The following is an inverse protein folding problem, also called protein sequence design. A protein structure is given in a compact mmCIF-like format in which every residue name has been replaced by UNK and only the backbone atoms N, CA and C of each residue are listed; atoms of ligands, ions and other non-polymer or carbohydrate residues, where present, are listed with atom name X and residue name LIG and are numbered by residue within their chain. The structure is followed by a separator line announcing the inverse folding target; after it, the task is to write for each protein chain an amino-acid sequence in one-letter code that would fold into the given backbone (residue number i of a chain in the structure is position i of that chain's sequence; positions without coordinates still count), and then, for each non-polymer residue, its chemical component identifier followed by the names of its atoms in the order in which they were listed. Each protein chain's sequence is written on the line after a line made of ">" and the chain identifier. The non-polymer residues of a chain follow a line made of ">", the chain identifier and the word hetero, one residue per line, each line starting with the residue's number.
data_IF_024566595215
#
_entry.id   IF_024566595215
#
_cell.length_a   1.000
_cell.length_b   1.000
_cell.length_c   1.000
_cell.angle_alpha   90.00
_cell.angle_beta   90.00
_cell.angle_gamma   90.00
#
_symmetry.space_group_name_H-M   'P 1'
#
loop_
_entity.id
_entity.type
_entity.pdbx_description
1 polymer ?
#
# COMPACT_ATOMS: atom_id res chain seq x y z
N UNK A 1 -7.84 23.83 -3.87
CA UNK A 1 -8.28 23.87 -5.47
C UNK A 1 -9.02 22.69 -5.63
N UNK A 2 -10.41 22.86 -6.21
CA UNK A 2 -10.91 21.59 -6.43
C UNK A 2 -10.71 21.38 -7.73
N UNK A 3 -11.04 19.73 -7.50
CA UNK A 3 -10.19 18.88 -9.05
C UNK A 3 -11.61 18.91 -9.95
N UNK A 4 -10.83 19.39 -10.80
CA UNK A 4 -12.09 19.36 -12.46
C UNK A 4 -11.55 18.82 -13.60
N UNK A 5 -12.17 17.63 -13.63
CA UNK A 5 -11.25 16.56 -14.71
C UNK A 5 -11.88 14.90 -14.51
N UNK A 6 -11.66 14.65 -15.63
CA UNK A 6 -11.48 12.81 -15.59
C UNK A 6 -9.92 12.64 -15.68
N UNK A 7 -9.87 11.39 -14.70
CA UNK A 7 -8.70 11.40 -15.13
C UNK A 7 -8.58 9.44 -15.09
N UNK A 8 -8.04 8.63 -15.66
CA UNK A 8 -8.23 7.14 -16.02
C UNK A 8 -7.04 7.02 -15.82
N UNK A 9 -6.32 6.20 -14.70
CA UNK A 9 -4.79 5.75 -14.63
C UNK A 9 -5.08 4.57 -14.29
N UNK A 10 -4.33 3.70 -14.96
CA UNK A 10 -4.39 1.64 -15.07
C UNK A 10 -2.89 2.08 -14.95
N UNK A 11 -2.41 0.77 -13.91
CA UNK A 11 -1.24 -0.15 -13.56
C UNK A 11 -1.89 -1.52 -14.03
N UNK A 12 -1.57 -1.23 -15.82
CA UNK A 12 -1.19 -3.20 -15.97
C UNK A 12 0.61 -3.18 -16.67
N UNK A 13 1.16 -3.74 -16.44
CA UNK A 13 2.11 -4.53 -17.03
C UNK A 13 1.44 -4.71 -18.93
N UNK A 14 1.80 -3.85 -19.08
CA UNK A 14 1.13 -2.70 -21.00
C UNK A 14 1.38 -4.35 -21.72
N UNK A 15 0.43 -4.74 -22.23
CA UNK A 15 0.31 -6.08 -23.44
C UNK A 15 0.97 -5.34 -24.54
N UNK A 16 1.48 -3.95 -24.89
CA UNK A 16 2.41 -3.36 -25.88
C UNK A 16 3.40 -3.54 -25.47
N UNK A 17 4.45 -4.44 -26.50
CA UNK A 17 5.79 -4.39 -26.38
C UNK A 17 6.44 -3.45 -26.16
N UNK A 18 7.69 -3.03 -25.57
CA UNK A 18 8.09 -1.64 -24.76
C UNK A 18 7.31 -1.05 -24.69
N UNK A 19 6.35 -0.67 -24.17
CA UNK A 19 5.47 0.20 -23.69
C UNK A 19 5.69 0.43 -22.00
N UNK A 20 6.56 0.91 -21.33
CA UNK A 20 7.00 1.71 -20.32
C UNK A 20 5.78 2.49 -19.17
N UNK A 21 4.56 2.25 -19.91
CA UNK A 21 3.20 2.95 -19.35
C UNK A 21 2.43 2.54 -18.18
N UNK A 22 3.17 1.86 -17.15
CA UNK A 22 2.97 2.12 -15.67
C UNK A 22 3.24 3.51 -15.38
N UNK A 23 1.52 3.61 -14.97
CA UNK A 23 1.11 5.15 -14.17
C UNK A 23 1.51 4.35 -12.82
N UNK A 24 1.30 3.61 -12.17
CA UNK A 24 0.64 3.60 -10.64
C UNK A 24 2.34 2.71 -10.22
N UNK A 25 3.20 3.08 -9.48
CA UNK A 25 4.40 2.50 -9.35
C UNK A 25 4.74 2.34 -7.27
N UNK A 26 6.03 1.47 -6.86
CA UNK A 26 5.85 1.73 -6.00
C UNK A 26 6.16 2.83 -5.14
N UNK A 27 5.98 3.11 -4.04
CA UNK A 27 5.61 4.19 -3.31
C UNK A 27 7.36 4.92 -3.32
N UNK A 28 7.60 6.33 -2.80
CA UNK A 28 9.25 6.60 -2.73
C UNK A 28 9.20 6.11 -1.07
N UNK A 29 10.65 5.59 -1.28
CA UNK A 29 11.45 4.79 0.17
C UNK A 29 10.40 3.39 0.26
N UNK A 30 9.67 2.82 -0.57
CA UNK A 30 8.97 1.63 -0.66
C UNK A 30 10.12 0.46 0.17
N UNK A 31 11.72 0.66 -0.18
CA UNK A 31 12.64 -0.25 0.39
C UNK A 31 12.68 0.21 1.85
N UNK A 32 12.57 0.54 2.11
CA UNK A 32 12.77 1.39 3.96
C UNK A 32 11.14 1.66 4.87
N UNK A 33 10.05 1.45 3.66
CA UNK A 33 8.68 1.57 4.52
C UNK A 33 8.09 0.60 4.51
N UNK A 34 8.05 -0.58 3.50
CA UNK A 34 7.23 -1.63 3.18
C UNK A 34 8.56 -3.10 3.63
N UNK A 35 9.60 -2.87 3.50
CA UNK A 35 10.22 -4.17 3.15
C UNK A 35 11.82 -3.50 3.51
N UNK A 36 12.80 -4.80 4.23
CA UNK A 36 13.86 -4.16 3.79
C UNK A 36 14.43 -4.31 2.72
N UNK A 37 15.86 -4.63 2.31
CA UNK A 37 16.86 -5.01 0.88
C UNK A 37 17.53 -6.10 1.00
N UNK A 38 17.89 -7.03 2.80
CA UNK A 38 18.36 -7.31 2.95
C UNK A 38 18.29 -9.47 2.89
N UNK A 39 16.99 -9.32 2.80
CA UNK A 39 16.27 -10.51 2.86
C UNK A 39 15.69 -10.55 1.62
N UNK A 40 16.00 -11.76 0.76
CA UNK A 40 15.64 -11.80 -0.95
C UNK A 40 15.02 -13.00 -0.85
N UNK A 41 14.29 -13.05 -1.97
CA UNK A 41 13.63 -14.29 -1.98
C UNK A 41 13.62 -15.57 -2.12
N UNK A 42 15.41 -15.92 -2.95
CA UNK A 42 16.06 -16.76 -2.94
C UNK A 42 16.30 -17.20 -1.62
N UNK A 43 16.12 -16.18 -0.86
CA UNK A 43 16.88 -16.87 0.85
C UNK A 43 15.93 -17.70 1.51
N UNK A 44 14.71 -17.13 1.41
CA UNK A 44 13.49 -17.99 1.90
C UNK A 44 12.67 -18.96 0.83
N UNK A 45 12.31 -18.35 0.04
CA UNK A 45 11.69 -19.54 -0.67
C UNK A 45 12.09 -20.38 -2.35
N UNK A 46 13.91 -20.28 -1.91
CA UNK A 46 14.38 -20.92 -3.45
C UNK A 46 14.61 -22.17 -3.87
N UNK A 47 13.73 -23.02 -2.34
CA UNK A 47 13.94 -24.13 -2.25
C UNK A 47 12.22 -24.78 -2.94
N UNK A 48 11.72 -23.51 -3.00
CA UNK A 48 9.93 -23.93 -3.72
C UNK A 48 10.00 -23.96 -5.18
N UNK A 49 8.66 -23.86 -5.80
CA UNK A 49 8.32 -24.10 -6.74
C UNK A 49 8.73 -22.48 -7.83
N UNK A 50 8.13 -21.48 -6.82
CA UNK A 50 7.77 -20.20 -7.13
C UNK A 50 8.99 -19.28 -7.88
N UNK A 51 10.29 -19.71 -7.03
CA UNK A 51 11.56 -19.42 -7.53
C UNK A 51 12.96 -20.15 -6.89
N UNK A 52 14.27 -19.38 -7.67
CA UNK A 52 15.22 -20.12 -7.16
C UNK A 52 16.04 -19.80 -6.33
N UNK A 53 16.90 -20.51 -5.38
CA UNK A 53 18.16 -19.81 -5.00
C UNK A 53 18.71 -18.85 -4.78
N UNK A 54 19.15 -18.81 -6.80
CA UNK A 54 19.67 -17.50 -7.08
C UNK A 54 18.65 -16.06 -7.36
N UNK A 55 17.33 -16.36 -7.05
CA UNK A 55 16.91 -15.10 -6.89
C UNK A 55 17.04 -13.79 -6.14
N UNK A 56 17.56 -12.57 -6.86
CA UNK A 56 18.14 -11.43 -5.88
C UNK A 56 16.84 -10.31 -5.44
N UNK A 57 15.94 -10.38 -5.68
CA UNK A 57 14.77 -9.37 -5.67
C UNK A 57 14.59 -9.57 -4.10
N UNK A 58 14.98 -8.40 -3.13
CA UNK A 58 14.13 -8.02 -2.06
C UNK A 58 12.59 -8.59 -1.76
N UNK A 59 12.79 -8.96 -0.92
CA UNK A 59 11.07 -9.83 -0.52
C UNK A 59 10.41 -8.79 0.29
N UNK A 60 8.87 -8.67 0.13
CA UNK A 60 7.77 -7.52 0.66
C UNK A 60 7.93 -8.18 2.06
N UNK A 61 7.44 -6.98 2.98
CA UNK A 61 7.30 -7.65 4.27
C UNK A 61 6.03 -8.51 4.58
N UNK A 62 6.77 -10.18 5.24
CA UNK A 62 5.57 -11.08 5.26
C UNK A 62 5.32 -11.35 7.15
N UNK A 63 4.26 -11.43 7.26
CA UNK A 63 3.87 -11.75 9.01
C UNK A 63 4.57 -12.43 9.77
N UNK A 64 4.55 -14.05 8.50
CA UNK A 64 5.68 -14.88 9.57
C UNK A 64 6.92 -15.11 9.37
N UNK A 65 7.18 -13.80 8.74
CA UNK A 65 9.23 -13.86 8.79
C UNK A 65 9.40 -11.82 9.07
N UNK A 66 9.58 -11.80 9.69
CA UNK A 66 10.00 -10.52 10.44
C UNK A 66 11.07 -10.38 9.73
N UNK A 67 11.90 -11.09 9.84
CA UNK A 67 13.62 -10.54 9.12
C UNK A 67 13.20 -10.44 8.03
N UNK A 68 12.18 -9.92 7.34
CA UNK A 68 11.52 -9.39 5.96
C UNK A 68 11.30 -8.09 6.23
N UNK A 69 11.31 -7.25 7.68
CA UNK A 69 10.11 -6.34 7.55
C UNK A 69 11.87 -5.34 7.77
N UNK A 70 10.80 -3.90 7.24
CA UNK A 70 11.65 -2.47 7.56
C UNK A 70 12.59 -2.25 8.92
N UNK A 71 13.35 -1.78 8.51
CA UNK A 71 14.02 -1.38 9.89
C UNK A 71 13.81 0.58 9.90
N UNK A 72 13.56 0.90 11.49
CA UNK A 72 13.20 2.69 11.32
C UNK A 72 14.07 2.78 12.54
N UNK A 73 14.39 3.97 12.80
CA UNK A 73 14.93 4.95 14.29
C UNK A 73 14.13 5.31 15.10
N UNK A 74 14.32 4.42 16.27
CA UNK A 74 13.41 4.90 17.56
C UNK A 74 14.64 5.58 18.27
N UNK A 75 13.47 7.44 18.15
CA UNK A 75 14.60 8.50 18.70
C UNK A 75 14.04 8.45 20.23
N UNK A 76 13.30 7.78 20.76
CA UNK A 76 13.05 7.77 22.07
C UNK A 76 14.09 6.55 22.98
N UNK A 77 14.29 5.48 22.31
CA UNK A 77 15.24 4.19 22.60
C UNK A 77 16.64 4.77 21.96
N UNK A 78 17.30 5.42 21.17
CA UNK A 78 18.40 5.94 20.32
C UNK A 78 18.26 4.48 19.61
N UNK A 79 17.98 3.68 19.13
CA UNK A 79 18.14 2.38 18.96
C UNK A 79 17.42 2.02 17.05
N UNK A 80 17.85 1.14 16.18
CA UNK A 80 16.99 0.63 15.48
C UNK A 80 16.10 -0.39 15.28
N UNK A 81 15.31 -0.34 15.19
CA UNK A 81 14.13 -1.29 15.35
C UNK A 81 13.58 -1.92 13.99
N UNK A 82 12.88 -3.02 14.07
CA UNK A 82 12.35 -3.53 12.66
C UNK A 82 10.71 -3.35 13.45
N UNK A 83 9.78 -2.98 12.60
CA UNK A 83 8.53 -2.55 12.89
C UNK A 83 7.60 -3.11 11.58
N UNK A 84 6.69 -4.04 11.90
CA UNK A 84 5.73 -4.29 10.74
C UNK A 84 5.02 -3.43 9.83
N UNK A 85 4.87 -3.17 9.07
CA UNK A 85 4.44 -1.99 8.21
C UNK A 85 2.94 -2.17 7.94
N UNK A 86 2.39 -3.25 7.63
CA UNK A 86 0.79 -3.50 8.03
C UNK A 86 -0.14 -3.62 9.23
N UNK A 87 -0.79 -3.55 9.03
CA UNK A 87 -1.99 -3.37 10.03
C UNK A 87 -2.38 -4.54 10.95
N UNK A 88 -2.60 -4.24 12.14
CA UNK A 88 -2.55 -5.63 13.46
C UNK A 88 -4.00 -5.92 13.35
N UNK A 89 -4.34 -6.95 13.83
CA UNK A 89 -5.70 -7.67 13.97
C UNK A 89 -6.65 -6.46 15.43
N UNK A 90 -8.20 -6.15 15.05
CA UNK A 90 -8.79 -5.79 15.94
C UNK A 90 -9.51 -6.70 16.93
N UNK A 91 -9.58 -6.14 18.43
CA UNK A 91 -10.80 -7.05 19.02
C UNK A 91 -12.26 -6.19 19.04
N UNK A 92 -12.81 -6.65 19.30
CA UNK A 92 -14.38 -6.42 19.64
C UNK A 92 -14.36 -5.89 21.29
N UNK A 93 -14.32 -4.87 22.10
CA UNK A 93 -14.29 -4.57 23.19
C UNK A 93 -15.51 -3.49 23.52
N UNK A 94 -16.40 -3.98 23.98
CA UNK A 94 -17.67 -3.44 24.54
C UNK A 94 -18.18 -2.03 25.53
N UNK A 95 -16.29 -2.26 26.47
CA UNK A 95 -15.82 -1.16 27.33
C UNK A 95 -15.05 0.67 26.45
N UNK A 96 -15.10 0.17 25.23
CA UNK A 96 -14.38 1.08 24.56
C UNK A 96 -14.95 2.39 24.96
N UNK A 97 -14.47 3.64 24.95
CA UNK A 97 -15.12 5.01 24.53
C UNK A 97 -16.02 5.28 23.63
N UNK A 98 -17.37 5.60 24.08
CA UNK A 98 -17.68 5.65 22.58
C UNK A 98 -18.26 4.57 21.63
N UNK A 99 -18.14 3.72 22.07
CA UNK A 99 -18.71 2.38 21.94
C UNK A 99 -20.03 1.93 21.91
N UNK A 100 -21.26 1.96 21.37
CA UNK A 100 -22.52 1.90 21.08
C UNK A 100 -23.19 0.32 21.28
N UNK A 101 -21.91 -0.58 21.73
CA UNK A 101 -22.27 -1.93 21.97
C UNK A 101 -22.63 -3.17 20.28
N UNK A 102 -22.17 -2.28 19.33
CA UNK A 102 -22.74 -2.79 18.02
C UNK A 102 -21.06 -3.35 17.42
N UNK A 103 -20.97 -4.37 16.84
CA UNK A 103 -20.07 -4.73 15.99
C UNK A 103 -19.75 -4.09 14.67
N UNK A 104 -21.12 -3.40 14.68
CA UNK A 104 -21.03 -2.46 13.40
C UNK A 104 -20.21 -0.98 13.69
N UNK A 105 -20.10 -0.92 15.03
CA UNK A 105 -19.75 0.47 15.27
C UNK A 105 -18.11 0.41 15.52
N UNK A 106 -17.52 1.28 14.80
CA UNK A 106 -15.74 1.23 14.65
C UNK A 106 -15.03 1.44 15.77
N UNK A 107 -15.90 1.98 16.70
CA UNK A 107 -15.53 2.61 18.37
C UNK A 107 -15.06 1.70 19.50
N UNK A 108 -15.85 0.71 18.81
CA UNK A 108 -16.21 -0.91 19.51
C UNK A 108 -14.80 -1.64 19.36
N UNK A 109 -13.81 -1.32 18.48
CA UNK A 109 -12.69 -2.37 17.76
C UNK A 109 -11.35 -1.44 17.86
N UNK A 110 -10.65 -2.25 18.84
CA UNK A 110 -9.23 -1.82 19.27
C UNK A 110 -8.04 -2.51 18.54
N UNK A 111 -6.83 -2.06 17.99
CA UNK A 111 -6.14 -3.00 17.51
C UNK A 111 -5.21 -3.87 18.41
N UNK A 112 -4.65 -4.77 18.03
CA UNK A 112 -4.00 -5.75 18.96
C UNK A 112 -2.58 -6.14 18.07
N UNK A 113 -1.81 -5.13 19.44
CA UNK A 113 -0.42 -5.49 18.33
C UNK A 113 0.16 -6.55 18.84
N UNK A 114 1.31 -6.85 17.59
CA UNK A 114 1.35 -8.31 17.50
C UNK A 114 0.32 -9.54 17.37
N UNK A 115 -0.91 -9.25 17.06
CA UNK A 115 -1.55 -10.23 16.87
C UNK A 115 -1.84 -9.96 14.95
N UNK A 116 -1.79 -10.97 14.17
CA UNK A 116 -1.92 -10.73 12.58
C UNK A 116 -3.37 -10.96 12.36
N UNK A 117 -4.08 -10.39 11.27
CA UNK A 117 -5.33 -10.57 11.01
C UNK A 117 -5.50 -12.20 10.37
N UNK A 118 -4.31 -12.22 9.82
CA UNK A 118 -4.69 -13.75 9.01
C UNK A 118 -3.33 -14.90 9.41
N UNK A 119 -3.10 -15.72 9.08
CA UNK A 119 -1.81 -16.80 8.82
C UNK A 119 -1.00 -16.21 8.08
N UNK A 120 -0.82 -15.62 7.20
CA UNK A 120 0.24 -15.13 6.27
C UNK A 120 -0.28 -13.39 5.27
N UNK A 121 0.60 -12.85 5.92
CA UNK A 121 0.02 -11.58 5.04
C UNK A 121 1.48 -10.88 4.79
N UNK A 122 0.83 -9.88 3.71
CA UNK A 122 1.89 -9.20 3.04
C UNK A 122 1.72 -7.78 2.67
N UNK A 123 2.85 -6.73 2.89
CA UNK A 123 2.04 -5.46 2.79
C UNK A 123 3.01 -5.12 1.40
N UNK A 124 2.20 -3.97 0.84
CA UNK A 124 2.88 -3.28 -0.25
C UNK A 124 2.23 -2.09 -0.35
N UNK A 125 2.76 -1.37 -0.83
CA UNK A 125 2.12 0.45 -1.18
C UNK A 125 2.79 0.80 -2.29
N UNK A 126 2.11 1.46 -3.07
CA UNK A 126 2.16 1.99 -4.66
C UNK A 126 1.03 3.55 -4.40
N UNK A 127 2.19 4.18 -5.92
CA UNK A 127 1.16 5.89 -5.84
C UNK A 127 0.84 6.28 -7.31
N UNK A 128 0.69 7.12 -7.56
CA UNK A 128 0.28 7.76 -8.95
C UNK A 128 1.27 8.53 -9.47
N UNK A 129 2.43 8.94 -8.82
CA UNK A 129 3.27 9.95 -9.02
C UNK A 129 3.73 10.08 -10.79
N UNK A 130 4.15 8.78 -11.11
CA UNK A 130 4.28 8.64 -12.47
C UNK A 130 3.03 8.68 -13.53
N UNK A 131 1.55 8.81 -13.11
CA UNK A 131 0.78 8.80 -14.27
C UNK A 131 1.10 9.70 -15.33
N UNK A 132 1.74 10.87 -15.57
CA UNK A 132 2.17 11.71 -16.45
C UNK A 132 2.74 10.84 -17.61
N UNK A 133 3.04 9.94 -17.68
CA UNK A 133 4.34 8.94 -18.90
C UNK A 133 2.77 7.89 -19.32
N UNK A 134 1.94 8.18 -18.62
CA UNK A 134 1.13 7.12 -19.71
C UNK A 134 0.05 8.02 -20.82
N UNK A 135 0.84 9.56 -20.73
CA UNK A 135 0.30 10.57 -21.62
C UNK A 135 0.96 9.87 -23.29
N UNK A 136 -0.09 9.26 -24.27
CA UNK A 136 0.03 9.49 -25.51
C UNK A 136 0.55 10.97 -26.03
N UNK A 137 1.87 10.88 -26.70
CA UNK A 137 1.93 12.51 -27.44
C UNK A 137 2.67 11.76 -29.14
N UNK A 138 1.71 12.97 -29.78
CA UNK A 138 1.64 12.60 -31.21
C UNK A 138 3.05 12.80 -31.94
N UNK A 139 3.17 12.86 -33.12
CA UNK A 139 4.42 13.48 -34.48
C UNK A 139 4.57 14.88 -34.25
N UNK A 140 3.76 15.62 -33.65
CA UNK A 140 3.62 17.57 -33.32
C UNK A 140 4.05 17.49 -32.26
N UNK A 141 4.88 16.84 -30.85
CA UNK A 141 4.68 16.90 -29.82
C UNK A 141 3.60 17.43 -28.62
N UNK A 142 2.13 17.22 -29.20
CA UNK A 142 1.30 17.02 -28.32
C UNK A 142 0.55 16.32 -28.00
N UNK A 143 0.04 16.35 -26.80
CA UNK A 143 -0.63 15.22 -25.87
C UNK A 143 -1.95 15.06 -26.27
N UNK A 144 -1.84 13.93 -26.78
CA UNK A 144 -3.54 13.33 -26.96
C UNK A 144 -4.29 12.87 -25.85
N UNK A 145 -3.30 12.67 -24.21
CA UNK A 145 -4.34 12.38 -23.03
C UNK A 145 -3.46 13.34 -22.60
N UNK A 146 -4.31 13.74 -21.33
CA UNK A 146 -4.20 14.64 -19.65
C UNK A 146 -4.13 13.83 -18.81
N UNK A 147 -3.38 12.75 -18.78
CA UNK A 147 -3.49 11.93 -17.53
C UNK A 147 -2.09 12.77 -16.45
N UNK A 148 -2.17 12.98 -15.24
CA UNK A 148 -1.59 13.37 -14.16
C UNK A 148 -2.12 12.82 -12.82
N UNK A 149 -0.50 13.31 -12.01
CA UNK A 149 -0.63 12.43 -10.30
C UNK A 149 -1.78 13.10 -9.77
N UNK A 150 -2.98 12.35 -9.12
CA UNK A 150 -3.09 13.02 -8.15
C UNK A 150 -2.93 13.18 -6.96
N UNK A 151 -1.55 12.18 -6.42
CA UNK A 151 -1.03 12.46 -5.53
C UNK A 151 -1.87 11.24 -4.65
N UNK A 152 -2.39 10.14 -5.16
CA UNK A 152 -3.06 9.25 -4.15
C UNK A 152 -2.03 7.89 -3.72
N UNK A 153 -1.96 7.99 -2.56
CA UNK A 153 -1.06 6.62 -2.09
C UNK A 153 -2.03 5.50 -1.57
N UNK A 154 -1.94 4.22 -2.14
CA UNK A 154 -2.59 2.81 -1.99
C UNK A 154 -1.48 1.84 -1.12
N UNK A 155 -2.54 1.72 -0.05
CA UNK A 155 -1.43 0.62 0.82
C UNK A 155 -2.38 -0.70 0.49
N UNK A 156 -2.08 -1.61 0.47
CA UNK A 156 -2.50 -2.97 0.25
C UNK A 156 -1.74 -3.97 1.34
N UNK A 157 -2.95 -4.85 1.93
CA UNK A 157 -2.19 -5.75 2.69
C UNK A 157 -2.82 -7.33 2.35
N UNK A 158 -2.21 -8.21 1.87
CA UNK A 158 -3.12 -9.13 1.60
C UNK A 158 -2.62 -10.53 2.53
N UNK A 159 -4.00 -11.01 2.34
CA UNK A 159 -4.23 -11.97 4.19
C UNK A 159 -4.26 -13.18 2.96
N UNK A 160 -3.90 -14.32 3.58
CA UNK A 160 -3.56 -16.05 3.43
C UNK A 160 -4.36 -16.49 4.77
N UNK A 161 -5.55 -17.20 4.74
CA UNK A 161 -5.98 -18.31 5.48
C UNK A 161 -5.88 -19.55 5.90
N UNK A 162 -5.54 -20.32 6.59
CA UNK A 162 -5.38 -22.00 6.62
C UNK A 162 -6.44 -22.61 7.02
N UNK A 163 -7.40 -21.94 6.50
CA UNK A 163 -8.77 -22.66 7.39
C UNK A 163 -9.08 -22.81 5.98
N UNK A 164 -10.37 -24.21 6.04
CA UNK A 164 -10.78 -24.95 4.75
C UNK A 164 -12.28 -24.23 3.72
N UNK A 165 -12.59 -23.66 4.63
CA UNK A 165 -13.26 -22.60 3.86
C UNK A 165 -13.02 -21.01 2.87
N UNK A 166 -11.78 -20.99 2.96
CA UNK A 166 -11.14 -19.82 2.60
C UNK A 166 -9.45 -19.87 1.99
N UNK A 167 -9.22 -21.57 2.21
CA UNK A 167 -8.41 -21.57 1.23
C UNK A 167 -7.80 -21.34 -0.54
N UNK A 168 -8.76 -21.21 -0.72
CA UNK A 168 -8.73 -21.03 -2.22
C UNK A 168 -9.26 -19.59 -2.67
N UNK A 169 -9.17 -18.30 -1.37
CA UNK A 169 -9.79 -17.13 -1.53
C UNK A 169 -8.81 -15.95 -0.74
N UNK A 170 -8.53 -15.16 -2.16
CA UNK A 170 -7.41 -14.37 -1.70
C UNK A 170 -8.39 -13.27 -0.85
N UNK A 171 -7.87 -12.74 0.36
CA UNK A 171 -8.08 -11.21 0.15
C UNK A 171 -7.52 -10.39 0.82
N UNK A 172 -7.84 -8.96 -0.01
CA UNK A 172 -7.14 -7.89 0.11
C UNK A 172 -7.38 -6.77 0.60
N UNK A 173 -7.10 -6.47 2.07
CA UNK A 173 -7.58 -5.01 2.22
C UNK A 173 -6.62 -3.53 1.72
N UNK A 174 -7.38 -2.86 1.51
CA UNK A 174 -6.84 -1.30 0.77
C UNK A 174 -7.20 -0.74 1.55
N UNK A 175 -5.96 0.24 1.45
CA UNK A 175 -6.60 1.89 2.38
C UNK A 175 -5.63 2.71 1.53
N UNK A 176 -6.93 3.91 0.49
CA UNK A 176 -6.29 5.08 -0.48
C UNK A 176 -6.08 6.07 1.08
N UNK A 177 -5.07 7.15 0.59
CA UNK A 177 -4.93 8.35 1.27
C UNK A 177 -4.49 9.04 -0.05
N UNK A 178 -5.37 10.56 0.37
CA UNK A 178 -4.73 11.54 -0.29
C UNK A 178 -3.61 12.31 0.33
N UNK A 179 -2.32 12.15 -0.74
CA UNK A 179 -1.09 12.55 0.06
C UNK A 179 -0.96 13.93 -1.18
N UNK A 180 -1.92 14.55 -1.83
CA UNK A 180 -1.98 15.61 -2.63
C UNK A 180 -0.65 16.82 -2.39
N UNK A 181 -1.05 16.99 -0.70
CA UNK A 181 -0.58 18.12 -0.39
C UNK A 181 -0.24 17.09 1.01
N UNK A 182 0.51 18.18 1.98
CA UNK A 182 0.94 17.66 3.28
C UNK A 182 -0.32 17.50 4.23
N UNK A 183 -0.17 16.70 4.86
CA UNK A 183 -0.98 15.95 5.54
C UNK A 183 -0.93 15.14 6.92
N UNK A 184 -2.31 15.39 7.69
CA UNK A 184 -2.52 14.71 8.93
C UNK A 184 -3.46 13.60 9.48
N UNK A 185 -2.82 12.62 9.38
CA UNK A 185 -3.47 11.68 9.43
C UNK A 185 -5.26 12.16 10.21
N UNK A 186 -6.47 11.50 10.00
CA UNK A 186 -7.57 11.68 10.92
C UNK A 186 -8.16 10.51 10.34
N UNK A 187 -9.24 9.87 11.72
CA UNK A 187 -10.04 9.45 11.48
C UNK A 187 -11.79 9.71 10.66
N UNK A 188 -12.39 8.80 10.88
CA UNK A 188 -13.68 9.17 9.96
C UNK A 188 -14.72 10.14 11.13
N UNK A 189 -14.22 10.31 11.96
CA UNK A 189 -14.70 11.31 13.05
C UNK A 189 -14.07 13.01 13.22
N UNK A 190 -12.93 12.87 12.35
CA UNK A 190 -11.88 13.97 12.58
C UNK A 190 -10.95 13.91 13.69
N UNK A 191 -10.63 12.72 14.18
CA UNK A 191 -9.95 12.75 15.56
C UNK A 191 -8.28 12.39 14.94
N UNK A 192 -7.11 12.65 15.33
CA UNK A 192 -6.32 12.56 14.85
C UNK A 192 -5.31 11.49 15.32
N UNK A 193 -5.60 10.78 14.05
CA UNK A 193 -4.59 9.34 14.21
C UNK A 193 -3.14 9.29 14.23
N UNK A 194 -2.79 8.54 15.67
CA UNK A 194 -1.58 8.91 15.98
C UNK A 194 -0.08 7.54 15.89
N UNK A 195 1.00 8.12 15.79
CA UNK A 195 1.92 6.74 15.16
C UNK A 195 2.27 5.83 17.02
N UNK A 196 3.34 4.73 16.16
CA UNK A 196 3.18 4.13 17.60
C UNK A 196 4.05 5.03 18.32
N UNK A 197 4.65 6.15 18.50
CA UNK A 197 5.04 7.12 19.18
C UNK A 197 4.27 8.22 20.20
N UNK A 198 3.27 8.60 19.87
CA UNK A 198 2.02 9.07 20.07
C UNK A 198 1.75 9.99 19.47
N UNK A 199 2.66 10.57 18.27
CA UNK A 199 2.58 11.51 17.48
C UNK A 199 1.18 11.74 16.47
N UNK A 200 0.64 12.73 16.17
CA UNK A 200 -0.20 12.67 15.38
C UNK A 200 0.85 12.31 14.04
N UNK A 201 0.48 11.31 13.59
CA UNK A 201 0.85 10.66 11.79
C UNK A 201 0.66 11.81 10.97
N UNK A 202 1.63 12.25 11.07
CA UNK A 202 1.41 13.65 9.43
C UNK A 202 2.60 13.01 8.66
N UNK A 203 2.72 13.81 7.15
CA UNK A 203 3.52 13.46 6.32
C UNK A 203 3.31 15.10 5.67
N UNK A 204 4.39 14.84 4.63
CA UNK A 204 4.72 15.98 3.63
C UNK A 204 3.76 15.21 1.97
N UNK A 205 3.99 16.33 1.46
CA UNK A 205 2.65 16.01 0.27
C UNK A 205 3.69 15.33 -0.76
N UNK A 206 3.12 14.61 -1.52
CA UNK A 206 4.02 13.46 -2.14
C UNK A 206 4.94 14.08 -3.44
N UNK A 207 6.47 14.07 -3.36
CA UNK A 207 7.18 14.57 -3.94
C UNK A 207 7.15 13.89 -5.63
N UNK A 208 6.87 14.85 -6.14
CA UNK A 208 7.02 14.24 -7.92
C UNK A 208 8.48 13.99 -8.32
N UNK A 209 8.75 13.46 -9.15
CA UNK A 209 9.93 12.96 -10.02
C UNK A 209 10.74 14.26 -10.53
N UNK A 210 10.29 15.14 -10.22
CA UNK A 210 11.08 16.43 -10.71
C UNK A 210 11.21 17.37 -9.23
N UNK A 211 10.88 17.10 -8.29
CA UNK A 211 11.46 16.96 -7.17
C UNK A 211 10.19 18.28 -6.27
N UNK A 212 9.47 18.52 -7.07
CA UNK A 212 8.22 19.33 -7.08
C UNK A 212 6.73 19.12 -6.20
N UNK A 213 5.74 19.36 -5.58
CA UNK A 213 4.69 18.99 -4.97
C UNK A 213 3.85 19.70 -5.64
N UNK A 214 2.29 18.87 -5.84
CA UNK A 214 1.45 19.22 -6.50
C UNK A 214 0.45 20.41 -5.50
N UNK A 215 0.63 21.08 -6.37
CA UNK A 215 -0.61 22.55 -6.28
C UNK A 215 0.67 23.43 -5.22
N UNK A 216 1.92 22.99 -5.55
CA UNK A 216 2.78 23.82 -4.51
C UNK A 216 2.99 22.90 -2.59
N UNK A 217 2.30 21.82 -2.59
CA UNK A 217 2.57 21.16 -1.33
C UNK A 217 0.91 21.51 -0.87
N UNK A 218 -0.03 22.00 -1.68
CA UNK A 218 -1.29 22.47 -1.00
C UNK A 218 -2.28 21.34 -1.35
N UNK A 219 -1.78 20.25 -2.23
CA UNK A 219 -2.61 19.36 -2.71
C UNK A 219 -4.13 19.93 -3.16
N UNK A 220 -4.84 18.77 -3.15
CA UNK A 220 -6.24 18.81 -3.77
C UNK A 220 -7.55 18.13 -2.96
N UNK A 221 -8.50 19.13 -3.10
CA UNK A 221 -9.46 18.60 -1.96
C UNK A 221 -10.33 17.68 -3.03
N UNK A 222 -10.56 16.49 -3.21
CA UNK A 222 -11.39 15.32 -3.72
C UNK A 222 -12.82 15.14 -3.21
N UNK A 223 -13.96 15.46 -4.19
CA UNK A 223 -15.25 15.20 -3.80
C UNK A 223 -15.59 13.99 -5.05
N UNK A 224 -16.32 13.11 -4.65
CA UNK A 224 -16.84 12.51 -6.02
C UNK A 224 -16.11 11.21 -6.92
N UNK A 225 -15.08 11.23 -6.18
CA UNK A 225 -13.85 10.12 -6.72
C UNK A 225 -14.21 8.79 -6.79
N UNK A 226 -14.32 7.98 -7.72
CA UNK A 226 -14.63 6.82 -7.72
C UNK A 226 -12.89 5.95 -8.14
N UNK A 227 -12.94 4.65 -7.63
CA UNK A 227 -11.59 4.19 -7.45
C UNK A 227 -11.76 2.94 -7.81
N UNK A 228 -11.26 1.79 -8.86
CA UNK A 228 -11.29 0.92 -8.80
C UNK A 228 -9.92 0.17 -8.94
N UNK A 229 -9.96 -1.16 -7.77
CA UNK A 229 -8.70 -2.15 -8.13
C UNK A 229 -8.82 -3.28 -8.39
N UNK A 230 -7.93 -3.91 -9.52
CA UNK A 230 -8.00 -5.27 -9.99
C UNK A 230 -6.34 -5.91 -9.40
N UNK A 231 -6.88 -7.01 -8.62
CA UNK A 231 -5.82 -7.80 -8.41
C UNK A 231 -6.29 -8.99 -9.06
N UNK A 232 -4.60 -8.96 -10.24
CA UNK A 232 -5.03 -10.34 -10.98
C UNK A 232 -4.38 -11.12 -10.01
N UNK A 233 -4.44 -12.88 -10.02
CA UNK A 233 -3.96 -13.78 -9.61
C UNK A 233 -3.62 -14.45 -10.94
N UNK A 234 -2.21 -14.69 -11.15
CA UNK A 234 -2.26 -16.28 -12.41
C UNK A 234 -2.10 -17.16 -11.54
N UNK A 235 -3.47 -17.77 -11.75
CA UNK A 235 -3.06 -19.37 -10.63
C UNK A 235 -3.22 -20.60 -12.11
N UNK A 236 -1.65 -20.70 -11.37
CA UNK A 236 -1.36 -21.94 -12.37
C UNK A 236 -1.76 -23.37 -11.61
N UNK A 237 -3.24 -23.24 -12.04
CA UNK A 237 -4.11 -24.71 -11.77
C UNK A 237 -3.80 -25.95 -12.14
N UNK A 238 -3.29 -27.20 -11.25
CA UNK A 238 -2.64 -27.98 -11.44
C UNK A 238 -4.39 -29.06 -12.18
N UNK A 239 -3.96 -30.00 -12.75
CA UNK A 239 -4.80 -30.94 -13.00
C UNK A 239 -5.89 -31.60 -12.08
N UNK A 240 -6.79 -32.54 -12.50
CA UNK A 240 -7.29 -33.37 -11.57
C UNK A 240 -6.29 -34.81 -11.14
N UNK A 241 -5.14 -34.61 -11.40
CA UNK A 241 -3.61 -35.22 -11.34
C UNK A 241 -2.71 -34.84 -9.99
N UNK A 242 -2.93 -33.88 -10.35
CA UNK A 242 -1.76 -32.19 -9.44
C UNK A 242 -1.06 -31.82 -10.86
#
# INVERSE_FOLDING_TARGET
>A
YMYYGFNVAESWLSRIQSSPNGEWHASTMARVNTHNTEVKNGDIFGDTYVTDANDTYPLLAHSAFSDTWPIRYNEVTGQNESFWPGWWSQDYNINLPGCAQSRKDPDCWEYVEGRFISDMEVYMEFDDRWAHRGNMVNTNDDYEQTGYPMGLRVMAEAHSYGVSYAEDILFVTVKVRNESGDWCAEDENGEPVYDDFGNQKCGEGMVMPDGTKLNQGKGFNYQGTTLGFYFDADVLVGDMSG
#
